data_IF_404522187291
#
_entry.id   IF_404522187291
#
_cell.length_a   1.000
_cell.length_b   1.000
_cell.length_c   1.000
_cell.angle_alpha   90.00
_cell.angle_beta   90.00
_cell.angle_gamma   90.00
#
_symmetry.space_group_name_H-M   'P 1'
#
loop_
_entity.id
_entity.type
_entity.pdbx_description
1 polymer ?
#
# COMPACT_ATOMS: atom_id res chain seq x y z
N UNK A 1 25.97 48.13 23.25
CA UNK A 1 24.37 47.79 23.67
C UNK A 1 24.13 46.57 22.35
N UNK A 2 24.79 45.35 22.56
CA UNK A 2 24.80 44.55 21.73
C UNK A 2 23.56 44.14 20.95
N UNK A 3 24.19 44.11 19.36
CA UNK A 3 22.15 43.62 18.71
C UNK A 3 22.58 41.54 19.11
N UNK A 4 21.25 41.10 19.57
CA UNK A 4 21.32 39.72 19.38
C UNK A 4 20.37 39.50 18.46
N UNK A 5 20.99 39.34 17.34
CA UNK A 5 20.29 38.84 15.87
C UNK A 5 20.36 37.64 16.33
N UNK A 6 18.58 37.45 16.07
CA UNK A 6 18.46 35.80 16.82
C UNK A 6 18.53 35.07 14.87
N UNK A 7 19.32 34.12 14.94
CA UNK A 7 19.55 33.50 13.60
C UNK A 7 18.60 32.44 14.06
N UNK A 8 17.51 32.68 13.85
CA UNK A 8 16.62 31.10 12.71
C UNK A 8 16.82 30.79 12.27
N UNK A 9 17.28 29.16 12.79
CA UNK A 9 18.27 28.50 11.88
C UNK A 9 17.14 27.87 10.90
N UNK A 10 17.24 28.31 9.47
CA UNK A 10 16.39 27.71 8.39
C UNK A 10 17.51 26.35 8.36
N UNK A 11 15.80 25.67 8.88
CA UNK A 11 16.06 24.33 9.23
C UNK A 11 16.14 23.61 7.31
N UNK A 12 16.36 23.88 6.33
CA UNK A 12 16.83 22.94 5.15
C UNK A 12 16.44 21.56 5.53
N UNK A 13 15.18 21.52 5.67
CA UNK A 13 14.05 20.28 5.40
C UNK A 13 14.55 19.92 3.54
N UNK A 14 15.79 19.22 3.56
CA UNK A 14 15.94 18.55 2.48
C UNK A 14 14.33 17.54 1.94
N UNK A 15 14.02 18.18 0.83
CA UNK A 15 12.12 17.16 0.72
C UNK A 15 13.29 16.70 -0.37
N UNK A 16 14.44 15.25 -0.09
CA UNK A 16 14.39 14.51 -1.25
C UNK A 16 13.10 13.90 -1.80
N UNK A 17 13.07 14.52 -3.14
CA UNK A 17 11.56 14.16 -4.27
C UNK A 17 12.14 12.79 -4.31
N UNK A 18 11.14 11.98 -5.21
CA UNK A 18 11.14 10.38 -5.34
C UNK A 18 12.10 10.76 -6.24
N UNK A 19 13.33 10.18 -6.71
CA UNK A 19 14.38 9.95 -7.56
C UNK A 19 13.74 8.54 -8.08
N UNK A 20 13.03 8.50 -9.46
CA UNK A 20 12.76 7.04 -10.14
C UNK A 20 13.83 6.47 -11.02
N UNK A 21 14.26 5.83 -10.57
CA UNK A 21 14.83 4.46 -11.07
C UNK A 21 13.98 3.06 -11.32
N UNK A 22 14.35 2.49 -12.83
CA UNK A 22 13.92 1.15 -13.41
C UNK A 22 13.74 0.53 -12.12
N UNK A 23 14.38 0.41 -11.11
CA UNK A 23 14.00 -0.65 -10.10
C UNK A 23 12.83 -0.61 -9.58
N UNK A 24 13.01 0.72 -9.02
CA UNK A 24 11.68 1.39 -8.39
C UNK A 24 10.29 1.28 -8.89
N UNK A 25 10.44 1.55 -10.47
CA UNK A 25 9.14 1.27 -11.53
C UNK A 25 8.86 -0.50 -11.50
N UNK A 26 9.81 -1.23 -11.95
CA UNK A 26 9.53 -2.20 -11.61
C UNK A 26 9.08 -2.92 -10.07
N UNK A 27 9.48 -2.46 -9.11
CA UNK A 27 8.71 -2.84 -8.27
C UNK A 27 7.47 -2.35 -7.81
N UNK A 28 6.77 -1.12 -8.26
CA UNK A 28 5.46 -1.00 -8.26
C UNK A 28 4.54 -1.62 -9.09
N UNK A 29 5.24 -2.23 -10.29
CA UNK A 29 4.41 -3.07 -11.72
C UNK A 29 4.11 -4.36 -11.15
N UNK A 30 5.25 -5.29 -10.20
CA UNK A 30 4.96 -6.05 -9.34
C UNK A 30 4.12 -6.26 -8.08
N UNK A 31 4.08 -4.67 -7.42
CA UNK A 31 2.73 -4.83 -6.49
C UNK A 31 1.72 -4.64 -7.32
N UNK A 32 1.72 -3.90 -8.09
CA UNK A 32 0.36 -3.15 -8.88
C UNK A 32 -0.44 -4.75 -9.10
N UNK A 33 0.45 -5.58 -10.18
CA UNK A 33 0.25 -7.19 -10.41
C UNK A 33 -0.26 -7.67 -9.38
N UNK A 34 0.35 -8.24 -8.17
CA UNK A 34 0.01 -8.51 -6.85
C UNK A 34 -1.12 -8.19 -6.31
N UNK A 35 -1.41 -7.40 -6.18
CA UNK A 35 -2.64 -6.45 -5.90
C UNK A 35 -4.06 -6.26 -6.40
N UNK A 36 -4.28 -6.66 -7.94
CA UNK A 36 -4.61 -7.01 -8.78
C UNK A 36 -4.85 -8.39 -8.52
N UNK A 37 -4.61 -9.05 -8.75
CA UNK A 37 -4.61 -10.53 -8.87
C UNK A 37 -5.66 -10.77 -7.18
N UNK A 38 -4.92 -10.17 -5.89
CA UNK A 38 -5.59 -10.60 -5.02
C UNK A 38 -7.28 -9.60 -4.97
N UNK A 39 -7.30 -8.17 -5.88
CA UNK A 39 -8.74 -7.87 -6.06
C UNK A 39 -9.40 -9.36 -7.08
N UNK A 40 -8.85 -9.76 -7.94
CA UNK A 40 -9.52 -11.01 -8.76
C UNK A 40 -9.81 -12.11 -7.76
N UNK A 41 -9.08 -12.25 -6.95
CA UNK A 41 -9.48 -13.74 -6.17
C UNK A 41 -11.04 -13.17 -5.04
N UNK A 42 -10.55 -11.78 -4.58
CA UNK A 42 -11.53 -11.73 -3.49
C UNK A 42 -12.95 -10.93 -4.09
N UNK A 43 -12.90 -11.26 -5.64
CA UNK A 43 -13.93 -11.21 -6.18
C UNK A 43 -15.46 -11.96 -6.94
N UNK A 44 -13.83 -12.97 -7.34
CA UNK A 44 -14.21 -14.49 -7.79
C UNK A 44 -15.73 -15.48 -6.75
N UNK A 45 -15.31 -15.54 -5.73
CA UNK A 45 -16.30 -16.14 -4.93
C UNK A 45 -17.89 -15.56 -4.84
N UNK A 46 -18.03 -13.67 -5.30
CA UNK A 46 -19.34 -13.17 -5.25
C UNK A 46 -19.70 -13.63 -6.37
N UNK A 47 -18.75 -13.39 -8.05
CA UNK A 47 -19.40 -14.00 -9.05
C UNK A 47 -19.62 -15.18 -9.45
N UNK A 48 -19.52 -15.96 -8.80
CA UNK A 48 -19.83 -17.55 -8.37
C UNK A 48 -21.02 -17.76 -7.65
N UNK A 49 -21.48 -16.54 -7.02
CA UNK A 49 -22.98 -16.48 -5.83
C UNK A 49 -22.44 -17.23 -4.71
N UNK A 50 -21.27 -17.52 -4.14
CA UNK A 50 -21.07 -18.09 -3.26
C UNK A 50 -21.11 -17.12 -2.06
N UNK A 51 -22.07 -16.80 -1.42
CA UNK A 51 -22.27 -16.14 -0.37
C UNK A 51 -22.05 -16.38 1.05
N UNK A 52 -20.92 -17.17 1.20
CA UNK A 52 -20.31 -17.43 2.43
C UNK A 52 -19.88 -16.00 3.32
N UNK A 53 -19.88 -16.16 4.44
CA UNK A 53 -19.37 -14.93 5.71
C UNK A 53 -17.99 -14.57 5.03
N UNK A 54 -16.88 -15.50 5.25
CA UNK A 54 -15.70 -15.63 4.58
C UNK A 54 -15.21 -14.40 3.47
N UNK A 55 -16.35 -14.97 2.38
CA UNK A 55 -16.29 -14.36 1.46
C UNK A 55 -16.76 -12.99 1.27
N UNK A 56 -17.62 -12.56 1.83
CA UNK A 56 -17.90 -11.24 2.24
C UNK A 56 -16.92 -10.78 3.38
N UNK A 57 -16.21 -11.09 3.84
CA UNK A 57 -14.65 -10.73 4.74
C UNK A 57 -13.59 -10.58 3.88
N UNK A 58 -13.34 -11.19 2.54
CA UNK A 58 -12.74 -10.98 1.81
C UNK A 58 -12.74 -9.64 0.89
N UNK A 59 -14.25 -8.60 0.56
CA UNK A 59 -14.20 -7.70 -0.06
C UNK A 59 -13.57 -6.35 1.12
N UNK A 60 -13.15 -6.56 2.06
CA UNK A 60 -12.75 -5.60 2.62
C UNK A 60 -11.29 -5.37 2.31
N UNK A 61 -10.92 -6.44 2.33
CA UNK A 61 -9.82 -6.55 1.49
C UNK A 61 -9.44 -6.09 0.40
N UNK A 62 -10.45 -6.60 -0.56
CA UNK A 62 -10.61 -5.49 -2.24
C UNK A 62 -10.21 -3.74 -2.15
N UNK A 63 -11.49 -3.60 -1.02
CA UNK A 63 -11.27 -2.21 -0.77
C UNK A 63 -10.34 -1.67 -0.45
N UNK A 64 -8.96 -2.22 0.31
CA UNK A 64 -8.13 -1.91 0.84
C UNK A 64 -6.99 -1.82 -0.51
N UNK A 65 -7.25 -3.31 -1.12
CA UNK A 65 -6.39 -2.82 -2.28
C UNK A 65 -6.77 -1.85 -3.79
N UNK A 66 -8.02 -1.75 -3.74
CA UNK A 66 -8.41 -0.43 -4.79
C UNK A 66 -7.43 0.88 -3.84
N UNK A 67 -8.07 1.34 -2.77
CA UNK A 67 -7.30 2.30 -1.76
C UNK A 67 -5.76 1.93 -1.75
N UNK A 68 -4.96 1.26 -2.07
CA UNK A 68 -3.38 1.43 -1.87
C UNK A 68 -3.10 1.83 -3.32
N UNK A 69 -3.91 1.22 -4.62
CA UNK A 69 -3.54 2.08 -5.50
C UNK A 69 -3.78 3.34 -5.92
N UNK A 70 -4.97 3.73 -5.40
CA UNK A 70 -5.15 5.08 -5.65
C UNK A 70 -3.94 6.07 -4.36
N UNK A 71 -3.89 5.63 -3.15
CA UNK A 71 -2.72 6.26 -2.54
C UNK A 71 -1.17 6.24 -2.83
N UNK A 72 -1.60 5.69 -4.00
CA UNK A 72 0.16 5.77 -4.63
C UNK A 72 0.35 6.92 -5.30
N UNK A 73 -0.74 7.52 -5.95
CA UNK A 73 -1.20 8.86 -6.08
C UNK A 73 -0.18 10.70 -5.41
N UNK A 74 -0.57 9.60 -3.71
CA UNK A 74 -0.24 10.93 -3.03
C UNK A 74 1.52 10.65 -2.60
N UNK A 75 2.37 9.68 -2.83
CA UNK A 75 3.44 9.18 -2.52
C UNK A 75 4.40 10.59 -3.28
N UNK A 76 4.64 11.49 -2.78
CA UNK A 76 6.16 12.33 -3.07
C UNK A 76 7.22 12.46 -2.57
N UNK A 77 7.37 11.13 -1.52
CA UNK A 77 8.83 11.53 -0.80
C UNK A 77 9.46 9.83 -1.17
N UNK A 78 10.34 9.70 -0.87
CA UNK A 78 10.95 8.56 -0.90
C UNK A 78 11.14 7.38 0.32
N UNK A 79 10.73 8.33 1.39
CA UNK A 79 10.17 7.42 2.55
C UNK A 79 8.76 7.20 2.94
N UNK A 80 8.67 8.07 2.01
CA UNK A 80 6.22 7.44 1.75
C UNK A 80 6.78 6.12 0.90
N UNK A 81 7.42 6.16 -0.52
CA UNK A 81 7.48 5.04 -1.31
C UNK A 81 7.67 3.88 -0.90
N UNK A 82 8.95 3.88 0.01
CA UNK A 82 9.25 2.37 1.04
C UNK A 82 7.98 2.15 1.79
N UNK A 83 7.40 3.17 3.01
CA UNK A 83 6.77 2.79 3.46
C UNK A 83 5.51 2.44 3.11
N UNK A 84 4.78 2.91 1.96
CA UNK A 84 4.20 2.81 0.42
C UNK A 84 4.27 0.89 0.27
N UNK A 85 5.39 0.73 -0.33
CA UNK A 85 5.55 -0.85 -0.33
C UNK A 85 5.92 -1.53 0.44
N UNK A 86 5.81 -1.03 1.16
CA UNK A 86 5.99 -2.13 2.68
C UNK A 86 4.69 -2.50 3.08
N UNK A 87 3.78 -1.44 3.58
CA UNK A 87 2.41 -1.50 3.57
C UNK A 87 1.88 -2.38 2.62
N UNK A 88 1.67 -2.34 1.74
CA UNK A 88 1.04 -2.66 0.63
C UNK A 88 1.49 -3.95 0.37
N UNK A 89 2.81 -4.51 0.30
CA UNK A 89 3.56 -5.86 0.38
C UNK A 89 2.84 -7.34 2.02
N UNK A 90 2.37 -6.41 2.76
CA UNK A 90 2.04 -6.53 4.14
C UNK A 90 0.24 -6.52 3.88
N UNK A 91 -0.61 -5.76 3.04
CA UNK A 91 -2.06 -6.05 2.62
C UNK A 91 -1.61 -7.54 1.84
N UNK A 92 -0.82 -7.48 0.85
CA UNK A 92 -0.98 -8.45 -0.07
C UNK A 92 -0.29 -9.94 1.18
N UNK A 93 0.26 -10.04 1.59
CA UNK A 93 -0.13 -11.18 2.15
C UNK A 93 -0.97 -11.60 3.01
N UNK A 94 -0.95 -10.52 3.91
CA UNK A 94 -2.76 -10.61 4.68
C UNK A 94 -3.73 -11.35 3.84
N UNK A 95 -3.86 -10.37 2.64
CA UNK A 95 -5.65 -10.99 1.83
C UNK A 95 -4.98 -12.52 1.23
N UNK A 96 -3.52 -12.77 1.04
CA UNK A 96 -3.33 -14.28 0.38
C UNK A 96 -3.18 -14.96 1.38
N UNK A 97 -3.17 -14.80 2.68
CA UNK A 97 -2.99 -15.75 3.90
C UNK A 97 -4.90 -15.85 4.73
N UNK A 98 -5.45 -14.50 4.38
CA UNK A 98 -6.58 -14.77 4.55
C UNK A 98 -7.61 -15.71 3.93
N UNK A 99 -6.93 -15.57 2.60
CA UNK A 99 -7.84 -16.20 1.31
C UNK A 99 -7.39 -17.82 1.49
N UNK A 100 -5.95 -17.91 1.57
CA UNK A 100 -5.69 -19.77 1.52
C UNK A 100 -6.09 -20.00 3.05
N UNK A 101 -6.24 -19.78 4.04
CA UNK A 101 -6.05 -20.14 5.53
C UNK A 101 -7.16 -20.07 6.16
N UNK A 102 -7.94 -21.12 5.83
CA UNK A 102 -9.16 -21.87 6.19
C UNK A 102 -9.70 -21.37 8.01
N UNK A 103 -8.45 -22.05 8.37
CA UNK A 103 -8.51 -21.99 9.94
C UNK A 103 -7.98 -20.73 10.54
N UNK A 104 -7.77 -19.22 10.06
CA UNK A 104 -7.11 -18.49 10.83
C UNK A 104 -8.63 -17.97 12.12
N UNK A 105 -9.32 -18.45 11.77
CA UNK A 105 -10.98 -18.08 12.41
C UNK A 105 -11.54 -19.15 13.50
N UNK A 106 -10.86 -20.51 13.22
CA UNK A 106 -11.14 -21.60 14.24
C UNK A 106 -11.24 -20.83 15.77
#
# INVERSE_FOLDING_TARGET
MDNQVANEGVVHETYTKIRWSLFKIIVVLILFAGGGACIYFGLSPLLEMEFEMKNFANLVFVIFHIYYILSFFGVKKTSQFVFWCASYILLIFASLMFYFYDDVFV
#
